data_IF_984452380365
#
_entry.id   IF_984452380365
#
_cell.length_a   1.000
_cell.length_b   1.000
_cell.length_c   1.000
_cell.angle_alpha   90.00
_cell.angle_beta   90.00
_cell.angle_gamma   90.00
#
_symmetry.space_group_name_H-M   'P 1'
#
loop_
_entity.id
_entity.type
_entity.pdbx_description
1 polymer ?
#
# COMPACT_ATOMS: atom_id res chain seq x y z
N UNK A 1 22.57 -3.86 42.66
CA UNK A 1 22.59 -3.32 41.64
C UNK A 1 22.08 -3.71 40.24
N UNK A 2 21.22 -4.74 39.87
CA UNK A 2 20.90 -5.48 38.90
C UNK A 2 19.19 -4.90 38.54
N UNK A 3 18.34 -4.59 39.65
CA UNK A 3 17.17 -4.07 39.65
C UNK A 3 17.03 -3.13 38.50
N UNK A 4 18.05 -2.05 38.79
CA UNK A 4 18.32 -0.70 37.90
C UNK A 4 18.31 -1.38 36.38
N UNK A 5 18.89 -1.89 35.89
CA UNK A 5 19.22 -2.10 34.79
C UNK A 5 18.03 -2.83 33.89
N UNK A 6 17.26 -3.84 34.67
CA UNK A 6 15.97 -4.18 34.56
C UNK A 6 14.97 -3.13 34.08
N UNK A 7 15.21 -2.10 35.05
CA UNK A 7 14.25 -1.31 34.77
C UNK A 7 14.45 -0.27 33.40
N UNK A 8 15.65 -0.11 33.38
CA UNK A 8 16.10 0.74 32.58
C UNK A 8 16.02 0.52 31.28
N UNK A 9 16.05 -1.38 30.80
CA UNK A 9 15.73 -1.57 29.86
C UNK A 9 14.51 -2.01 29.16
N UNK A 10 13.47 -2.21 30.44
CA UNK A 10 11.96 -1.97 30.15
C UNK A 10 11.26 -0.91 29.64
N UNK A 11 12.23 0.16 30.06
CA UNK A 11 11.73 1.56 29.83
C UNK A 11 12.09 1.93 28.03
N UNK A 12 13.62 1.72 28.12
CA UNK A 12 13.76 1.08 26.61
C UNK A 12 12.94 0.76 25.78
N UNK A 13 12.34 -0.65 25.99
CA UNK A 13 11.69 -1.35 25.22
C UNK A 13 10.38 -0.95 24.80
N UNK A 14 9.52 -0.52 25.88
CA UNK A 14 8.38 -0.04 25.45
C UNK A 14 8.38 1.33 25.06
N UNK A 15 9.42 2.53 25.19
CA UNK A 15 8.91 3.20 24.16
C UNK A 15 9.27 2.66 22.82
N UNK A 16 10.32 2.39 22.41
CA UNK A 16 10.12 1.59 21.22
C UNK A 16 8.88 0.70 20.25
N UNK A 17 8.60 0.34 21.09
CA UNK A 17 7.42 -0.42 20.92
C UNK A 17 6.11 0.40 20.72
N UNK A 18 6.27 1.54 21.22
CA UNK A 18 5.31 2.96 21.03
C UNK A 18 5.28 3.43 19.60
N UNK A 19 6.53 3.92 19.22
CA UNK A 19 6.85 4.58 17.79
C UNK A 19 6.37 3.84 16.88
N UNK A 20 6.22 2.26 16.74
CA UNK A 20 5.81 1.40 15.43
C UNK A 20 4.28 2.11 15.28
N UNK A 21 3.86 2.34 16.13
CA UNK A 21 2.17 2.08 15.81
C UNK A 21 1.72 4.02 15.91
N UNK A 22 2.56 4.40 16.14
CA UNK A 22 2.66 6.48 16.18
C UNK A 22 1.96 6.81 15.18
N UNK A 23 0.69 7.31 14.60
CA UNK A 23 -0.07 8.15 13.60
C UNK A 23 0.97 9.27 13.29
N UNK A 24 1.95 9.82 13.63
CA UNK A 24 2.71 10.60 13.43
C UNK A 24 1.99 11.97 13.26
N UNK A 25 0.27 12.02 13.90
CA UNK A 25 -0.34 13.39 13.83
C UNK A 25 0.12 14.25 14.86
N UNK A 26 -0.45 15.47 15.27
CA UNK A 26 -0.31 16.19 16.09
C UNK A 26 -1.30 16.28 17.25
N UNK A 27 -0.98 16.70 18.50
CA UNK A 27 -2.18 15.83 19.78
C UNK A 27 -3.21 16.50 19.76
N UNK A 28 -3.72 17.32 18.89
CA UNK A 28 -4.84 18.45 19.06
C UNK A 28 -6.07 18.02 18.02
N UNK A 29 -5.24 16.70 16.95
CA UNK A 29 -6.29 16.33 15.67
C UNK A 29 -6.54 15.00 16.21
N UNK A 30 -7.52 14.67 15.38
CA UNK A 30 -8.16 13.32 15.57
C UNK A 30 -8.96 13.42 14.04
N UNK A 31 -8.83 12.12 13.74
CA UNK A 31 -9.61 11.41 12.52
C UNK A 31 -8.52 11.19 10.88
N UNK A 32 -8.53 10.29 10.64
CA UNK A 32 -8.49 10.25 8.88
C UNK A 32 -9.28 10.64 8.29
N UNK A 33 -9.50 11.22 6.95
CA UNK A 33 -10.49 11.07 6.21
C UNK A 33 -9.59 10.58 4.64
N UNK A 34 -10.37 9.72 4.09
CA UNK A 34 -10.36 9.49 2.99
C UNK A 34 -10.58 9.86 1.82
N UNK A 35 -10.06 11.05 0.86
CA UNK A 35 -10.59 11.50 -0.08
C UNK A 35 -10.34 10.82 -1.32
N UNK A 36 -11.22 9.96 -1.53
CA UNK A 36 -11.52 8.74 -2.58
C UNK A 36 -11.46 9.02 -4.09
N UNK A 37 -10.19 9.14 -4.93
CA UNK A 37 -10.32 9.61 -6.16
C UNK A 37 -10.66 11.05 -6.60
N UNK A 38 -9.61 12.23 -5.55
CA UNK A 38 -9.48 13.71 -5.42
C UNK A 38 -8.10 13.58 -6.14
N UNK A 39 -7.94 14.54 -6.70
CA UNK A 39 -6.91 15.21 -7.68
C UNK A 39 -5.89 15.63 -5.92
N UNK A 40 -4.76 15.54 -6.31
CA UNK A 40 -3.65 16.42 -5.63
C UNK A 40 -4.06 17.57 -4.95
N UNK A 41 -4.21 18.35 -6.05
CA UNK A 41 -4.43 20.17 -5.97
C UNK A 41 -5.91 20.34 -5.31
N UNK A 42 -6.95 19.82 -5.31
CA UNK A 42 -7.75 19.36 -4.19
C UNK A 42 -7.73 19.52 -3.22
N UNK A 43 -7.21 18.17 -3.17
CA UNK A 43 -6.82 18.09 -1.85
C UNK A 43 -5.62 18.77 -1.11
N UNK A 44 -4.58 19.43 -1.55
CA UNK A 44 -3.86 20.38 -0.93
C UNK A 44 -4.96 21.60 -0.33
N UNK A 45 -5.99 22.22 -1.57
CA UNK A 45 -6.76 23.63 -1.34
C UNK A 45 -7.51 22.70 0.26
N UNK A 46 -8.24 21.45 0.08
CA UNK A 46 -8.99 21.14 1.36
C UNK A 46 -8.12 20.89 2.22
N UNK A 47 -7.06 20.61 2.34
CA UNK A 47 -6.33 20.53 3.70
C UNK A 47 -5.71 22.07 4.37
N UNK A 48 -6.18 23.36 3.28
CA UNK A 48 -5.62 24.51 3.99
C UNK A 48 -7.28 25.08 4.18
N UNK A 49 -8.37 25.08 3.34
CA UNK A 49 -9.80 25.52 3.68
C UNK A 49 -10.60 24.83 4.88
N UNK A 50 -10.09 23.73 4.98
CA UNK A 50 -11.08 22.64 5.97
C UNK A 50 -10.46 22.01 6.93
N UNK A 51 -9.64 20.88 6.65
CA UNK A 51 -9.41 19.97 7.33
C UNK A 51 -8.84 20.87 8.78
N UNK A 52 -7.54 21.47 8.23
CA UNK A 52 -6.82 22.22 9.16
C UNK A 52 -7.66 22.66 10.55
N UNK A 53 -8.31 23.53 9.52
CA UNK A 53 -9.63 24.45 10.82
C UNK A 53 -10.40 23.71 11.64
N UNK A 54 -10.67 22.16 10.54
CA UNK A 54 -11.84 21.52 11.35
C UNK A 54 -11.07 20.30 12.19
N UNK A 55 -9.87 20.35 12.34
CA UNK A 55 -8.97 19.93 13.58
C UNK A 55 -8.90 18.23 12.89
N UNK A 56 -8.90 18.19 11.36
CA UNK A 56 -8.30 16.44 10.92
C UNK A 56 -7.11 16.30 11.12
N UNK A 57 -6.82 15.25 11.46
CA UNK A 57 -5.36 14.70 11.69
C UNK A 57 -4.61 14.47 10.51
N UNK A 58 -5.60 13.98 9.13
CA UNK A 58 -4.92 13.38 8.23
C UNK A 58 -5.55 13.13 7.03
N UNK A 59 -5.36 12.63 5.72
CA UNK A 59 -5.76 12.22 4.58
C UNK A 59 -5.04 10.94 4.04
N UNK A 60 -6.40 9.93 3.66
CA UNK A 60 -5.88 9.34 3.05
C UNK A 60 -5.90 9.07 1.55
N UNK A 61 -4.82 9.12 0.60
CA UNK A 61 -5.05 9.22 -0.85
C UNK A 61 -5.36 7.89 -1.38
N UNK A 62 -6.15 7.74 -2.56
CA UNK A 62 -5.79 6.52 -3.47
C UNK A 62 -4.66 6.32 -3.91
N UNK A 63 -4.53 5.28 -5.07
CA UNK A 63 -2.88 4.76 -4.59
C UNK A 63 -2.00 5.55 -5.71
N UNK A 64 -1.29 6.30 -5.56
CA UNK A 64 -0.24 7.27 -6.22
C UNK A 64 0.38 6.87 -7.47
N UNK A 65 0.91 5.43 -7.67
CA UNK A 65 1.91 4.88 -8.48
C UNK A 65 1.06 4.73 -9.56
N UNK A 66 1.55 4.77 -11.01
CA UNK A 66 1.24 4.08 -12.13
C UNK A 66 0.49 3.09 -11.87
N UNK A 67 -1.03 3.41 -12.68
CA UNK A 67 -1.78 2.43 -12.64
C UNK A 67 -2.66 2.30 -14.03
N UNK A 68 -2.99 1.06 -14.46
CA UNK A 68 -3.39 0.92 -15.73
C UNK A 68 -4.58 1.52 -16.27
N UNK A 69 -4.56 2.03 -17.66
CA UNK A 69 -5.47 2.64 -17.84
C UNK A 69 -6.53 1.11 -18.28
N UNK A 70 -7.70 1.65 -17.63
CA UNK A 70 -9.15 0.66 -18.13
C UNK A 70 -10.38 1.59 -18.94
N UNK A 71 -10.54 0.99 -19.79
CA UNK A 71 -11.99 1.80 -20.51
C UNK A 71 -12.90 0.47 -20.28
N UNK A 72 -13.97 0.69 -20.01
CA UNK A 72 -15.33 0.30 -19.69
C UNK A 72 -16.22 0.91 -20.01
N UNK A 73 -16.99 0.91 -21.23
CA UNK A 73 -18.76 1.54 -21.54
C UNK A 73 -18.45 2.50 -21.60
N UNK A 74 -16.82 3.22 -21.98
CA UNK A 74 -16.80 4.83 -22.14
C UNK A 74 -16.66 5.34 -21.00
N UNK A 75 -16.19 4.61 -19.57
CA UNK A 75 -15.81 5.48 -18.41
C UNK A 75 -14.69 4.75 -18.19
N UNK A 76 -13.66 5.57 -17.73
CA UNK A 76 -12.82 4.87 -16.42
C UNK A 76 -12.64 4.70 -14.74
N UNK A 77 -13.18 3.30 -14.60
CA UNK A 77 -13.62 2.63 -13.58
C UNK A 77 -12.48 3.20 -12.21
N UNK A 78 -13.14 3.08 -11.20
CA UNK A 78 -12.09 3.77 -9.99
C UNK A 78 -11.00 2.73 -9.69
N UNK A 79 -11.47 1.16 -9.72
CA UNK A 79 -10.70 -0.03 -9.38
C UNK A 79 -9.78 -0.07 -10.44
N UNK A 80 -9.47 0.19 -11.22
CA UNK A 80 -8.42 0.79 -12.15
C UNK A 80 -7.11 1.17 -11.43
N UNK A 81 -6.94 1.61 -10.36
CA UNK A 81 -5.73 2.40 -9.50
C UNK A 81 -5.45 0.98 -8.85
N UNK A 82 -6.02 0.05 -8.56
CA UNK A 82 -5.38 -1.41 -7.91
C UNK A 82 -5.05 -1.96 -8.68
N UNK A 83 -4.74 -1.76 -10.22
CA UNK A 83 -4.01 -2.68 -10.64
C UNK A 83 -2.57 -1.74 -11.68
N UNK A 84 -1.68 -1.86 -10.23
CA UNK A 84 0.26 -0.93 -10.63
C UNK A 84 0.68 -1.62 -12.11
N UNK A 85 1.09 -0.61 -12.91
CA UNK A 85 1.71 -0.83 -13.92
C UNK A 85 3.35 -0.24 -13.56
N UNK A 86 3.35 0.21 -13.20
CA UNK A 86 4.82 0.95 -12.37
C UNK A 86 4.59 1.66 -10.79
N UNK A 87 6.32 1.88 -10.23
CA UNK A 87 6.37 2.99 -9.04
C UNK A 87 6.05 3.94 -9.48
N UNK A 88 6.03 4.61 -10.53
CA UNK A 88 6.12 6.16 -11.03
C UNK A 88 4.73 6.99 -10.65
N UNK A 89 4.94 7.90 -9.93
CA UNK A 89 4.05 8.64 -9.35
C UNK A 89 3.48 9.72 -10.17
N UNK A 90 2.33 9.06 -11.12
CA UNK A 90 1.73 10.04 -12.24
C UNK A 90 0.27 9.08 -12.52
N UNK A 91 -0.77 9.47 -11.86
CA UNK A 91 -2.62 8.98 -12.07
C UNK A 91 -3.30 9.68 -12.79
N UNK A 92 -4.43 9.75 -12.55
CA UNK A 92 -5.34 10.98 -12.69
C UNK A 92 -5.63 11.74 -11.35
N UNK A 93 -4.70 11.69 -10.11
CA UNK A 93 -4.63 12.89 -9.40
C UNK A 93 -3.83 13.30 -9.82
N UNK A 94 -2.89 13.42 -10.53
CA UNK A 94 -2.20 14.23 -10.60
C UNK A 94 -0.74 13.46 -11.37
N UNK A 95 0.69 14.13 -11.16
CA UNK A 95 1.91 13.69 -11.44
C UNK A 95 2.61 14.20 -9.91
N UNK A 96 4.01 13.16 -10.21
CA UNK A 96 4.88 13.17 -9.02
C UNK A 96 4.96 14.89 -8.41
N UNK A 97 5.26 16.13 -9.16
CA UNK A 97 5.39 17.43 -8.73
C UNK A 97 4.28 18.04 -8.10
N UNK A 98 3.10 17.87 -8.51
CA UNK A 98 1.67 18.07 -7.77
C UNK A 98 1.53 17.47 -6.27
N UNK A 99 2.11 15.53 -6.34
CA UNK A 99 1.76 15.35 -4.96
C UNK A 99 2.67 15.67 -4.03
N UNK A 100 3.71 15.89 -4.47
CA UNK A 100 4.86 16.59 -3.76
C UNK A 100 4.24 17.79 -3.31
N UNK A 101 3.60 18.78 -4.27
CA UNK A 101 2.92 19.91 -3.43
C UNK A 101 1.76 20.08 -2.41
N UNK A 102 0.94 18.59 -3.15
CA UNK A 102 0.21 18.53 -1.86
C UNK A 102 0.80 18.09 -0.39
N UNK A 103 1.54 17.03 -0.52
CA UNK A 103 2.26 16.81 1.04
C UNK A 103 2.88 17.87 1.74
N UNK A 104 3.78 18.50 0.67
CA UNK A 104 3.80 19.57 1.77
C UNK A 104 2.97 20.84 2.12
N UNK A 105 1.93 21.12 1.15
CA UNK A 105 0.92 22.10 1.85
C UNK A 105 -0.33 21.65 2.89
N UNK A 106 -0.35 20.03 3.18
CA UNK A 106 -1.08 19.77 4.29
C UNK A 106 -0.14 19.75 5.15
N UNK A 107 0.71 18.96 5.17
CA UNK A 107 1.80 19.27 6.14
C UNK A 107 2.22 20.17 6.64
N UNK A 108 2.56 21.66 6.32
CA UNK A 108 2.48 23.16 6.54
C UNK A 108 1.45 23.30 7.36
N UNK A 109 0.27 22.77 7.16
CA UNK A 109 -0.91 22.88 7.73
C UNK A 109 -1.76 22.22 9.05
N UNK A 110 -0.86 21.10 9.32
CA UNK A 110 -0.53 20.38 10.25
C UNK A 110 -1.63 19.19 10.08
N UNK A 111 -1.68 18.70 8.74
CA UNK A 111 -2.72 17.52 8.03
C UNK A 111 -1.64 16.87 7.79
N UNK A 112 -1.47 15.34 8.08
CA UNK A 112 -0.99 14.31 7.48
C UNK A 112 -1.41 13.97 6.18
N UNK A 113 -0.44 13.15 5.03
CA UNK A 113 -0.61 12.55 4.34
C UNK A 113 -0.27 10.62 4.52
N UNK A 114 -1.15 9.57 4.25
CA UNK A 114 -1.44 8.59 3.95
C UNK A 114 -1.93 8.04 2.57
N UNK A 115 -0.73 7.29 1.72
CA UNK A 115 -1.02 6.70 0.88
C UNK A 115 -1.53 5.19 1.11
N UNK A 116 -2.51 4.79 -0.12
CA UNK A 116 -2.81 3.88 -0.10
C UNK A 116 -1.74 3.16 -1.18
N UNK A 117 -1.09 2.22 -0.61
CA UNK A 117 -0.13 1.08 -1.08
C UNK A 117 -0.51 -0.25 -2.01
N UNK A 118 -0.68 -0.49 -3.37
CA UNK A 118 -0.94 -1.66 -3.68
C UNK A 118 0.61 -2.52 -4.02
N UNK A 119 0.84 -3.47 -3.54
CA UNK A 119 2.09 -3.88 -3.24
C UNK A 119 2.25 -5.16 -3.60
N UNK A 120 0.65 -5.94 -2.95
CA UNK A 120 0.38 -7.44 -3.19
C UNK A 120 0.84 -7.88 -4.88
N UNK A 121 0.39 -7.52 -5.87
CA UNK A 121 0.25 -7.65 -6.92
C UNK A 121 0.19 -6.69 -8.50
N UNK A 122 0.85 -6.79 -9.57
CA UNK A 122 0.57 -6.34 -10.61
C UNK A 122 -0.58 -6.15 -11.23
N UNK A 123 -1.04 -5.51 -12.20
CA UNK A 123 -2.11 -5.47 -13.22
C UNK A 123 -2.50 -7.44 -13.38
N UNK A 124 -3.85 -7.61 -13.76
CA UNK A 124 -3.98 -8.54 -14.58
C UNK A 124 -3.71 -8.41 -15.83
N UNK A 125 -4.47 -9.63 -16.52
CA UNK A 125 -4.58 -9.72 -18.25
C UNK A 125 -4.71 -8.66 -18.98
N UNK A 126 -4.00 -7.81 -19.40
CA UNK A 126 -4.25 -6.76 -20.68
C UNK A 126 -3.89 -7.03 -21.41
N UNK A 127 -4.71 -7.33 -22.80
CA UNK A 127 -3.84 -6.92 -24.03
C UNK A 127 -3.36 -5.38 -24.20
N UNK A 128 -2.29 -4.88 -24.96
CA UNK A 128 -1.98 -3.52 -25.42
C UNK A 128 -1.73 -2.50 -24.09
N UNK A 129 -1.26 -3.30 -22.55
CA UNK A 129 -1.53 -2.71 -21.76
C UNK A 129 -0.74 -1.08 -21.82
N UNK A 130 -1.59 -0.22 -20.87
CA UNK A 130 -0.66 1.19 -20.65
C UNK A 130 -1.12 1.76 -19.86
N UNK A 131 0.06 1.86 -19.49
CA UNK A 131 -0.38 3.10 -17.69
C UNK A 131 -0.36 4.25 -18.03
N UNK A 132 -0.82 5.03 -16.65
CA UNK A 132 -1.48 6.39 -16.48
C UNK A 132 -0.10 7.17 -16.74
N UNK A 133 0.82 6.87 -16.73
CA UNK A 133 1.88 7.75 -16.93
C UNK A 133 2.79 7.26 -18.14
N UNK A 134 2.11 6.43 -19.39
CA UNK A 134 2.63 6.03 -20.51
C UNK A 134 3.51 4.86 -20.76
N UNK A 135 3.78 4.32 -19.70
CA UNK A 135 4.52 3.12 -19.67
C UNK A 135 3.36 1.68 -20.08
N UNK A 136 4.43 1.06 -21.21
CA UNK A 136 3.83 0.11 -21.91
C UNK A 136 4.03 -1.19 -21.14
N UNK A 137 3.49 -2.27 -20.64
CA UNK A 137 3.58 -3.84 -20.12
C UNK A 137 2.98 -4.49 -21.08
N UNK A 138 4.15 -5.77 -20.69
CA UNK A 138 2.55 -7.26 -21.18
C UNK A 138 2.45 -7.93 -20.24
N UNK A 139 1.13 -8.08 -19.37
CA UNK A 139 0.87 -8.78 -18.36
C UNK A 139 0.46 -10.00 -18.67
N UNK A 140 0.14 -10.30 -19.29
CA UNK A 140 0.01 -11.70 -19.74
C UNK A 140 1.02 -12.79 -19.63
N UNK A 141 2.25 -11.93 -20.07
CA UNK A 141 3.44 -12.82 -20.10
C UNK A 141 4.25 -12.58 -18.51
N UNK A 142 3.81 -11.56 -18.01
CA UNK A 142 4.17 -10.78 -16.77
C UNK A 142 5.50 -10.06 -17.09
N UNK A 143 5.14 -9.20 -18.29
CA UNK A 143 6.55 -8.53 -18.19
C UNK A 143 5.61 -6.90 -17.65
N UNK A 144 6.54 -6.32 -17.15
CA UNK A 144 6.27 -5.06 -16.77
C UNK A 144 7.90 -3.98 -17.03
N UNK A 145 8.26 -3.45 -17.51
CA UNK A 145 9.70 -2.51 -17.83
C UNK A 145 9.77 -1.76 -17.23
N UNK A 146 8.92 -1.20 -16.89
CA UNK A 146 8.93 0.34 -16.47
C UNK A 146 9.61 -0.25 -14.19
N UNK A 147 9.22 -1.31 -14.23
CA UNK A 147 9.82 -1.09 -12.52
C UNK A 147 11.50 -2.36 -12.93
N UNK A 148 11.34 -2.48 -14.35
CA UNK A 148 11.88 -4.21 -14.54
C UNK A 148 11.66 -4.81 -13.82
N UNK A 149 10.37 -5.62 -14.11
CA UNK A 149 9.78 -7.27 -13.47
C UNK A 149 9.54 -8.09 -14.98
N UNK A 150 10.21 -9.33 -14.33
CA UNK A 150 9.70 -10.29 -15.46
C UNK A 150 8.91 -11.32 -14.47
N UNK A 151 8.46 -12.39 -15.20
CA UNK A 151 7.81 -13.74 -14.78
C UNK A 151 8.87 -14.14 -13.52
N UNK A 152 9.69 -14.00 -13.45
CA UNK A 152 10.59 -14.36 -12.19
C UNK A 152 10.34 -13.87 -10.64
N UNK A 153 9.86 -12.75 -10.87
CA UNK A 153 9.33 -12.00 -9.66
C UNK A 153 7.82 -12.06 -9.06
N UNK A 154 7.23 -12.89 -9.51
CA UNK A 154 5.65 -13.60 -9.32
C UNK A 154 5.96 -14.75 -9.01
N UNK A 155 4.61 -15.34 -8.31
CA UNK A 155 4.47 -16.17 -7.90
C UNK A 155 3.94 -16.79 -9.02
N UNK A 156 3.99 -18.48 -9.01
CA UNK A 156 3.41 -19.35 -10.05
C UNK A 156 2.20 -18.89 -9.96
N UNK A 157 1.36 -18.72 -11.48
CA UNK A 157 0.49 -18.66 -11.80
C UNK A 157 -0.77 -19.84 -10.76
N UNK A 158 -1.71 -19.14 -9.74
CA UNK A 158 -2.64 -20.11 -9.39
C UNK A 158 -3.89 -19.05 -9.15
N UNK A 159 -5.54 -19.62 -9.04
CA UNK A 159 -5.87 -18.71 -8.97
C UNK A 159 -6.64 -18.72 -7.11
N UNK A 160 -7.07 -18.07 -6.88
CA UNK A 160 -7.71 -18.09 -5.56
C UNK A 160 -9.30 -18.17 -6.34
N UNK A 161 -9.94 -19.01 -5.43
CA UNK A 161 -11.26 -19.78 -6.56
C UNK A 161 -12.34 -19.45 -5.83
N UNK A 162 -12.44 -19.18 -4.00
CA UNK A 162 -13.35 -18.87 -3.67
C UNK A 162 -13.34 -17.76 -2.27
N UNK A 163 -13.92 -16.89 -2.38
CA UNK A 163 -14.19 -16.01 -1.71
C UNK A 163 -15.02 -15.86 -0.53
N UNK A 164 -15.35 -16.96 -0.46
CA UNK A 164 -16.49 -17.12 0.90
C UNK A 164 -15.59 -18.25 1.51
N UNK A 165 -14.95 -19.14 0.98
CA UNK A 165 -14.26 -19.96 1.52
C UNK A 165 -13.46 -19.11 3.13
N UNK A 166 -13.42 -19.10 4.16
CA UNK A 166 -12.67 -18.42 5.01
C UNK A 166 -10.93 -19.23 4.98
N UNK A 167 -11.16 -20.30 4.48
CA UNK A 167 -9.89 -21.16 4.13
C UNK A 167 -9.11 -20.64 3.39
N UNK A 168 -9.70 -20.33 2.36
CA UNK A 168 -9.15 -19.96 0.97
C UNK A 168 -9.33 -18.02 0.90
N UNK A 169 -10.01 -17.70 1.43
CA UNK A 169 -10.18 -16.09 1.55
C UNK A 169 -10.24 -15.09 3.19
N UNK A 170 -9.02 -14.93 3.27
CA UNK A 170 -8.90 -14.10 4.64
C UNK A 170 -8.84 -12.60 3.79
N UNK A 171 -8.68 -12.52 2.69
CA UNK A 171 -8.32 -11.11 1.95
C UNK A 171 -10.02 -10.39 2.03
N UNK A 172 -10.78 -10.43 3.11
CA UNK A 172 -11.57 -9.46 3.31
C UNK A 172 -10.92 -8.32 4.01
N UNK A 173 -9.15 -7.98 4.37
CA UNK A 173 -8.62 -6.76 4.62
C UNK A 173 -7.42 -6.55 3.77
N UNK A 174 -8.22 -7.04 2.38
CA UNK A 174 -7.84 -5.57 1.00
C UNK A 174 -8.26 -3.97 1.56
N UNK A 175 -8.89 -3.74 2.75
CA UNK A 175 -8.48 -2.14 3.29
C UNK A 175 -8.24 -2.82 4.55
N UNK A 176 -7.14 -2.09 4.86
CA UNK A 176 -6.46 -2.00 6.33
C UNK A 176 -5.48 -3.36 6.66
N UNK A 177 -4.14 -3.34 6.20
CA UNK A 177 -3.14 -3.84 7.45
C UNK A 177 -1.82 -4.05 6.54
N UNK A 178 -1.25 -3.18 6.65
CA UNK A 178 0.25 -3.52 6.64
C UNK A 178 0.71 -3.21 7.87
N UNK A 179 1.08 -3.96 8.25
CA UNK A 179 1.72 -4.01 9.68
C UNK A 179 0.65 -4.84 10.85
N UNK A 180 0.77 -5.84 10.85
CA UNK A 180 0.35 -6.11 12.06
C UNK A 180 0.52 -8.29 12.27
N UNK A 181 1.64 -8.32 12.07
CA UNK A 181 2.35 -9.97 11.75
C UNK A 181 2.84 -10.76 13.76
N UNK A 182 2.70 -9.43 14.41
CA UNK A 182 3.83 -9.94 16.03
C UNK A 182 3.19 -10.65 16.64
N UNK A 183 1.86 -10.41 16.84
CA UNK A 183 0.73 -11.62 17.59
C UNK A 183 0.53 -12.68 17.08
N UNK A 184 0.55 -13.32 16.26
CA UNK A 184 0.05 -14.54 15.72
C UNK A 184 0.76 -15.87 15.86
N UNK A 185 2.01 -15.81 16.27
CA UNK A 185 3.14 -16.40 16.17
C UNK A 185 2.59 -17.47 17.77
N UNK A 186 2.05 -17.02 19.26
CA UNK A 186 1.73 -17.29 20.00
C UNK A 186 1.28 -18.48 20.82
N UNK A 187 -0.06 -18.56 19.28
CA UNK A 187 -1.56 -19.72 19.65
C UNK A 187 -1.53 -20.35 19.02
N UNK A 188 -0.56 -20.45 17.58
CA UNK A 188 -0.29 -21.31 16.51
C UNK A 188 0.11 -23.00 16.63
N UNK A 189 0.78 -22.88 17.68
CA UNK A 189 1.64 -24.45 17.42
C UNK A 189 1.79 -25.24 18.42
N UNK A 190 0.25 -25.71 17.83
CA UNK A 190 0.04 -27.23 18.45
C UNK A 190 -1.28 -27.97 17.54
N UNK A 191 -0.96 -27.56 16.29
CA UNK A 191 -1.51 -28.69 15.29
C UNK A 191 -1.29 -28.20 14.12
N UNK A 192 0.30 -28.86 13.90
CA UNK A 192 0.98 -28.43 12.61
C UNK A 192 0.12 -29.70 11.85
N UNK A 193 -0.49 -29.25 10.20
CA UNK A 193 -0.56 -30.05 9.44
C UNK A 193 -1.34 -29.70 7.95
N UNK A 194 -2.59 -28.94 8.34
CA UNK A 194 -3.71 -28.49 7.45
C UNK A 194 -3.59 -27.00 7.19
N UNK A 195 -2.85 -26.16 8.30
CA UNK A 195 -3.43 -24.32 8.24
C UNK A 195 -2.14 -23.91 7.83
N UNK A 196 -0.83 -24.67 7.40
CA UNK A 196 0.31 -23.88 6.97
C UNK A 196 0.34 -23.72 5.25
N UNK A 197 -0.30 -25.03 4.62
CA UNK A 197 -0.69 -25.41 3.58
C UNK A 197 -1.83 -23.82 2.61
N UNK A 198 -2.41 -23.07 3.89
CA UNK A 198 -3.82 -22.72 3.52
C UNK A 198 -3.56 -21.24 3.40
N UNK A 199 -2.58 -20.50 4.46
CA UNK A 199 -2.27 -19.57 4.10
C UNK A 199 -1.19 -19.27 2.90
N UNK A 200 -0.06 -20.46 2.90
CA UNK A 200 0.41 -20.16 1.43
C UNK A 200 -0.10 -19.66 0.45
N UNK A 201 -1.86 -20.70 0.44
CA UNK A 201 -2.40 -20.30 -1.14
C UNK A 201 -2.95 -18.76 -1.06
N UNK A 202 -3.48 -18.33 -0.03
CA UNK A 202 -3.49 -16.68 0.06
C UNK A 202 -2.47 -15.40 -0.34
N UNK A 203 -1.62 -16.07 0.25
CA UNK A 203 -0.16 -15.05 0.12
C UNK A 203 0.34 -15.55 -0.91
N UNK A 204 0.17 -16.54 -2.10
CA UNK A 204 1.30 -16.65 -3.07
C UNK A 204 -0.01 -16.79 -4.86
N UNK A 205 -1.12 -16.43 -4.64
CA UNK A 205 -2.04 -17.26 -5.39
C UNK A 205 -2.33 -15.34 -6.03
N UNK A 206 -2.62 -15.61 -7.03
CA UNK A 206 -3.41 -14.29 -7.81
C UNK A 206 -5.06 -14.40 -7.32
N UNK A 207 -5.24 -12.73 -6.57
CA UNK A 207 -6.83 -12.27 -6.46
C UNK A 207 -7.11 -11.84 -7.67
N UNK A 208 -8.43 -12.07 -7.62
CA UNK A 208 -9.11 -12.40 -9.17
C UNK A 208 -7.85 -11.88 -10.40
N UNK A 209 -7.01 -12.74 -11.01
CA UNK A 209 -6.02 -12.71 -12.01
C UNK A 209 -5.15 -11.79 -11.73
N UNK A 210 -4.87 -11.07 -10.56
CA UNK A 210 -3.92 -10.09 -10.89
C UNK A 210 -2.75 -10.40 -10.15
N UNK A 211 -1.22 -10.21 -11.01
CA UNK A 211 -0.66 -11.07 -10.61
C UNK A 211 0.49 -10.60 -9.52
N UNK A 212 0.17 -12.11 -8.73
CA UNK A 212 0.91 -11.85 -7.55
C UNK A 212 2.81 -11.84 -7.51
N UNK A 213 3.32 -10.66 -6.32
CA UNK A 213 4.26 -10.80 -6.61
C UNK A 213 4.67 -11.38 -5.54
N UNK A 214 6.25 -11.87 -5.83
CA UNK A 214 6.86 -12.74 -5.14
C UNK A 214 7.94 -11.94 -3.95
N UNK A 215 7.24 -11.43 -3.14
CA UNK A 215 7.70 -10.67 -1.33
C UNK A 215 9.31 -11.84 -1.09
N UNK A 216 8.93 -12.91 -1.05
CA UNK A 216 9.74 -13.53 -1.02
C UNK A 216 11.57 -13.10 -1.27
N UNK A 217 11.51 -12.74 -2.95
CA UNK A 217 13.05 -12.29 -3.29
C UNK A 217 13.20 -11.01 -2.90
N UNK A 218 14.60 -10.77 -2.68
CA UNK A 218 15.04 -9.75 -2.47
C UNK A 218 15.17 -8.29 -3.42
N UNK A 219 14.97 -8.73 -4.61
CA UNK A 219 14.95 -8.03 -5.74
C UNK A 219 12.99 -7.40 -5.72
N UNK A 220 12.58 -7.93 -5.37
CA UNK A 220 11.16 -7.58 -5.65
C UNK A 220 11.08 -6.94 -4.06
N UNK A 221 11.81 -7.23 -3.22
CA UNK A 221 11.54 -6.13 -1.64
C UNK A 221 11.89 -5.42 -1.93
N UNK A 222 13.25 -5.24 -2.53
CA UNK A 222 14.09 -3.65 -2.68
C UNK A 222 13.49 -2.61 -3.64
N UNK A 223 12.44 -3.25 -5.40
CA UNK A 223 11.82 -2.51 -5.44
C UNK A 223 10.80 -1.59 -4.93
N UNK A 224 10.12 -2.40 -3.90
CA UNK A 224 8.95 -1.75 -2.80
C UNK A 224 9.43 -0.93 -2.78
N UNK A 225 10.52 -0.92 -1.74
CA UNK A 225 11.33 -0.18 -0.47
C UNK A 225 11.51 1.00 -1.13
N UNK A 226 12.25 1.10 -2.03
CA UNK A 226 12.90 2.18 -3.24
C UNK A 226 11.40 2.87 -3.01
N UNK A 227 10.15 2.53 -3.74
CA UNK A 227 9.03 2.99 -3.72
C UNK A 227 8.66 3.43 -2.53
N UNK A 228 8.21 3.15 -1.52
CA UNK A 228 7.99 3.34 -0.34
C UNK A 228 9.02 4.75 0.34
N UNK A 229 10.13 4.49 0.24
CA UNK A 229 11.01 5.71 0.27
C UNK A 229 11.32 6.71 -0.72
N UNK A 230 10.72 6.77 -1.52
CA UNK A 230 10.41 7.87 -2.57
C UNK A 230 9.05 8.62 -1.62
N UNK A 231 8.28 7.68 -1.31
CA UNK A 231 6.71 8.83 -1.04
C UNK A 231 6.99 8.59 0.13
N UNK A 232 8.19 8.30 1.38
CA UNK A 232 8.64 8.93 1.84
C UNK A 232 9.43 10.38 2.14
N UNK A 233 10.10 10.42 1.18
CA UNK A 233 10.93 12.02 0.74
C UNK A 233 10.07 12.67 0.22
N UNK A 234 8.94 12.24 -0.18
CA UNK A 234 7.79 13.46 -0.49
C UNK A 234 7.20 14.29 0.68
N UNK A 235 7.45 13.39 1.88
CA UNK A 235 6.87 13.77 3.32
C UNK A 235 5.87 13.18 3.82
N UNK A 236 5.37 11.95 3.52
CA UNK A 236 3.88 11.18 3.71
C UNK A 236 4.46 10.64 5.40
N UNK A 237 3.51 10.48 5.72
CA UNK A 237 3.52 10.18 7.05
C UNK A 237 3.06 8.70 7.57
N UNK A 238 2.69 7.66 6.16
CA UNK A 238 2.27 6.67 6.76
C UNK A 238 1.34 6.03 5.28
N UNK A 239 1.33 4.47 5.42
CA UNK A 239 0.47 4.04 4.39
C UNK A 239 -0.50 2.85 4.88
#
# INVERSE_FOLDING_TARGET
MACKWCIFCVYVFTELVYAHKNPNVWSNRSAIVHLFEWKFEDIALECERFLADHGFAAVQVSPVNENLVVMSDGYRPWWERYQPISYNITTRSGNKAQFKDMVRRCNQKGVRVYVDVVLNHMSGDMSNARGTAGSTADPVNKDYPAVPFDRQHFHTSCGIQDYQDANQDHNKLSLLKVLQEDEAETFMCRGAGMASIRILFVRNCELVGLHDLDQSSTYVRRKLVDFLDALVDCGVAGF
#
